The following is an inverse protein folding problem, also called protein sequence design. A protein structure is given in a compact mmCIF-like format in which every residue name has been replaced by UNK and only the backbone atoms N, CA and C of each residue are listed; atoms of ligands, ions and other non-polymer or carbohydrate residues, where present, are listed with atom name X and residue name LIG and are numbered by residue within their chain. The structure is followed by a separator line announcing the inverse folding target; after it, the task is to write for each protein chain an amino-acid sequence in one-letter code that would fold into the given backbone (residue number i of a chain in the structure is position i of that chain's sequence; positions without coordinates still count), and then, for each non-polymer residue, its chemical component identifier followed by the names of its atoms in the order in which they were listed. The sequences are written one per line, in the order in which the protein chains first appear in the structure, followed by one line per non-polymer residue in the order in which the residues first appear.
data_IF_253214092220
#
_entry.id   IF_253214092220
#
_cell.length_a   1.000
_cell.length_b   1.000
_cell.length_c   1.000
_cell.angle_alpha   90.00
_cell.angle_beta   90.00
_cell.angle_gamma   90.00
#
_symmetry.space_group_name_H-M   'P 1'
#
loop_
_entity.id
_entity.type
_entity.pdbx_description
1 polymer ?
#
# COMPACT_ATOMS: atom_id res chain seq x y z
N UNK A 1 76.12 -32.05 -52.07
CA UNK A 1 74.53 -32.13 -52.35
C UNK A 1 73.58 -32.23 -51.25
N UNK A 2 72.50 -31.04 -50.57
CA UNK A 2 72.51 -30.51 -49.74
C UNK A 2 70.64 -30.38 -49.87
N UNK A 3 70.26 -31.57 -48.98
CA UNK A 3 68.77 -31.73 -49.14
C UNK A 3 67.69 -30.87 -48.24
N UNK A 4 67.07 -29.98 -48.68
CA UNK A 4 66.27 -28.81 -47.96
C UNK A 4 65.16 -29.86 -47.60
N UNK A 5 65.10 -29.61 -46.79
CA UNK A 5 63.45 -30.40 -46.04
C UNK A 5 62.83 -29.07 -45.42
N UNK A 6 61.47 -29.18 -46.47
CA UNK A 6 60.46 -27.88 -45.94
C UNK A 6 59.29 -28.47 -45.04
N UNK A 7 59.46 -27.98 -43.83
CA UNK A 7 58.73 -28.47 -42.66
C UNK A 7 57.36 -27.53 -42.42
N UNK A 8 56.21 -28.22 -43.27
CA UNK A 8 54.80 -27.24 -42.92
C UNK A 8 54.20 -27.51 -41.37
N UNK A 9 54.12 -26.71 -40.62
CA UNK A 9 53.31 -26.58 -39.67
C UNK A 9 52.03 -26.15 -40.10
N UNK A 10 51.05 -27.43 -39.53
CA UNK A 10 49.53 -27.08 -40.10
C UNK A 10 48.79 -26.85 -38.01
N UNK A 11 48.86 -25.81 -37.95
CA UNK A 11 47.97 -24.80 -36.58
C UNK A 11 46.81 -25.73 -36.79
N UNK A 12 46.60 -26.83 -36.53
CA UNK A 12 44.83 -27.32 -35.85
C UNK A 12 44.37 -26.37 -35.51
N UNK A 13 43.24 -25.46 -35.38
CA UNK A 13 42.07 -24.51 -35.11
C UNK A 13 41.11 -25.49 -34.42
N UNK A 14 41.41 -26.11 -32.74
CA UNK A 14 40.86 -26.98 -32.21
C UNK A 14 38.92 -25.52 -31.97
N UNK A 15 38.65 -25.97 -32.88
CA UNK A 15 36.45 -25.16 -32.68
C UNK A 15 36.18 -26.20 -31.33
N UNK A 16 36.49 -25.01 -29.81
CA UNK A 16 35.10 -26.11 -29.03
C UNK A 16 34.03 -25.57 -29.37
N UNK A 17 33.54 -26.46 -30.01
CA UNK A 17 31.71 -26.14 -29.90
C UNK A 17 31.20 -25.88 -28.54
N UNK A 18 30.93 -24.71 -28.55
CA UNK A 18 30.17 -24.15 -27.23
C UNK A 18 28.78 -23.91 -28.13
N UNK A 19 27.82 -24.88 -27.75
CA UNK A 19 26.79 -24.60 -27.40
C UNK A 19 26.54 -23.31 -26.86
N UNK A 20 25.77 -22.28 -27.81
CA UNK A 20 24.92 -21.19 -27.08
C UNK A 20 24.61 -21.63 -25.66
N UNK A 21 25.37 -21.32 -24.55
CA UNK A 21 24.55 -20.37 -23.51
C UNK A 21 23.64 -19.56 -23.66
N UNK A 22 22.18 -19.99 -23.49
CA UNK A 22 20.80 -18.88 -23.04
C UNK A 22 21.45 -18.71 -22.07
N UNK A 23 21.85 -17.59 -21.37
CA UNK A 23 22.33 -16.78 -20.13
C UNK A 23 20.58 -16.88 -19.96
N UNK A 24 19.88 -17.40 -19.48
CA UNK A 24 18.45 -16.79 -18.69
C UNK A 24 19.03 -15.88 -17.66
N UNK A 25 19.31 -14.86 -18.12
CA UNK A 25 19.22 -13.38 -17.21
C UNK A 25 17.72 -13.54 -17.34
N UNK A 26 17.03 -14.20 -16.39
CA UNK A 26 15.78 -13.91 -15.85
C UNK A 26 16.00 -12.65 -15.27
N UNK A 27 15.39 -11.61 -15.54
CA UNK A 27 15.25 -10.15 -15.04
C UNK A 27 15.48 -10.35 -13.58
N UNK A 28 16.45 -10.40 -12.76
CA UNK A 28 16.40 -10.33 -11.30
C UNK A 28 15.03 -10.14 -11.26
N UNK A 29 14.23 -10.56 -10.12
CA UNK A 29 13.03 -10.28 -9.54
C UNK A 29 13.02 -9.50 -8.67
N UNK A 30 12.43 -8.26 -9.20
CA UNK A 30 12.25 -7.18 -7.91
C UNK A 30 12.79 -7.86 -6.77
N UNK A 31 12.79 -7.37 -5.91
CA UNK A 31 13.18 -8.05 -3.92
C UNK A 31 11.78 -7.34 -3.38
N UNK A 32 11.29 -8.03 -2.86
CA UNK A 32 10.22 -7.56 -2.11
C UNK A 32 10.90 -6.35 -0.91
N UNK A 33 10.13 -5.14 -0.76
CA UNK A 33 10.14 -3.99 -0.52
C UNK A 33 11.33 -3.31 -1.31
N UNK A 34 11.26 -3.47 -2.48
CA UNK A 34 11.91 -2.41 -3.51
C UNK A 34 11.02 -1.09 -3.78
N UNK A 35 11.60 0.06 -3.24
CA UNK A 35 11.19 1.20 -3.38
C UNK A 35 10.65 1.29 -5.43
N UNK A 36 9.56 1.00 -5.51
CA UNK A 36 9.07 1.48 -6.98
C UNK A 36 8.63 2.76 -7.55
N UNK A 37 7.96 3.40 -6.59
CA UNK A 37 7.60 4.87 -6.83
C UNK A 37 7.99 5.95 -5.63
N UNK A 38 8.03 7.00 -6.06
CA UNK A 38 8.21 8.32 -4.67
C UNK A 38 7.75 9.59 -5.45
N UNK A 39 6.37 9.81 -4.81
CA UNK A 39 6.14 10.81 -5.29
C UNK A 39 6.05 12.48 -4.57
N UNK A 40 6.37 13.17 -4.51
CA UNK A 40 6.65 14.73 -3.86
C UNK A 40 5.11 15.17 -3.88
N UNK A 41 4.53 15.30 -3.06
CA UNK A 41 2.66 15.39 -3.37
C UNK A 41 3.02 17.07 -3.28
N UNK A 42 3.50 17.63 -3.09
CA UNK A 42 4.02 19.19 -2.82
C UNK A 42 4.56 19.49 -4.12
N UNK A 43 5.09 19.33 -4.54
CA UNK A 43 5.72 18.80 -6.01
C UNK A 43 4.76 18.98 -7.16
N UNK A 44 3.97 17.91 -6.66
CA UNK A 44 2.52 17.25 -7.59
C UNK A 44 1.13 18.30 -7.67
N UNK A 45 1.69 19.83 -6.62
CA UNK A 45 0.22 20.69 -6.73
C UNK A 45 0.07 20.48 -5.58
N UNK A 46 0.03 19.99 -4.24
CA UNK A 46 -0.36 19.84 -3.14
C UNK A 46 0.59 21.29 -2.48
N UNK A 47 -0.45 22.23 -1.76
CA UNK A 47 0.03 22.87 -1.71
C UNK A 47 0.72 23.47 -0.06
N UNK A 48 0.45 22.29 0.63
CA UNK A 48 0.76 22.70 2.38
C UNK A 48 1.24 20.73 2.15
N UNK A 49 1.90 20.59 3.37
CA UNK A 49 1.99 19.12 4.43
C UNK A 49 0.88 18.47 5.41
N UNK A 50 -0.25 18.68 5.04
CA UNK A 50 -1.28 18.38 5.92
C UNK A 50 -1.64 17.34 5.17
N UNK A 51 -1.35 16.30 4.20
CA UNK A 51 -2.06 15.01 3.44
C UNK A 51 -2.13 14.22 5.03
N UNK A 52 -3.48 12.97 4.82
CA UNK A 52 -3.38 12.46 5.89
C UNK A 52 -4.22 11.25 5.32
N UNK A 53 -4.56 10.85 4.49
CA UNK A 53 -5.25 9.69 4.13
C UNK A 53 -4.72 9.32 2.74
N UNK A 54 -4.64 8.45 1.87
CA UNK A 54 -4.76 7.95 0.67
C UNK A 54 -5.35 6.52 0.14
N UNK A 55 -5.75 6.29 -1.13
CA UNK A 55 -6.71 5.12 -1.65
C UNK A 55 -5.95 5.08 -3.00
N UNK A 56 -6.25 4.07 -3.65
CA UNK A 56 -6.24 3.90 -4.95
C UNK A 56 -7.86 3.16 -5.51
N UNK A 57 -8.80 3.92 -6.40
CA UNK A 57 -9.90 3.96 -6.83
C UNK A 57 -9.83 2.21 -8.33
N UNK A 58 -8.69 1.97 -8.68
CA UNK A 58 -8.56 1.37 -9.72
C UNK A 58 -8.17 2.18 -10.90
N UNK A 59 -7.98 3.78 -10.88
CA UNK A 59 -7.59 4.29 -11.68
C UNK A 59 -6.44 5.55 -11.25
N UNK A 60 -6.99 6.02 -10.10
CA UNK A 60 -6.11 6.74 -9.91
C UNK A 60 -5.73 7.00 -8.04
N UNK A 61 -5.20 7.67 -7.32
CA UNK A 61 -4.72 8.08 -5.97
C UNK A 61 -5.48 8.91 -6.12
N UNK A 62 -6.33 8.64 -4.53
CA UNK A 62 -7.01 10.07 -4.47
C UNK A 62 -5.54 10.18 -2.73
N UNK A 63 -5.55 11.10 -2.75
CA UNK A 63 -5.10 11.72 -1.43
C UNK A 63 -5.92 13.10 -0.89
N UNK A 64 -5.85 12.68 0.86
CA UNK A 64 -6.64 14.11 1.24
C UNK A 64 -5.99 14.93 2.08
N UNK A 65 -5.57 16.37 2.06
CA UNK A 65 -4.95 16.92 2.44
C UNK A 65 -5.78 18.09 3.04
N UNK A 66 -5.53 18.19 4.47
CA UNK A 66 -6.03 19.64 5.61
C UNK A 66 -6.21 20.67 5.14
N UNK A 67 -7.24 22.06 5.07
CA UNK A 67 -6.94 22.72 4.98
C UNK A 67 -6.16 23.59 5.53
N UNK A 68 -5.63 23.34 7.25
CA UNK A 68 -4.10 23.65 7.35
C UNK A 68 -4.01 22.94 9.36
N UNK A 69 -3.05 23.47 9.94
CA UNK A 69 -3.32 23.25 11.27
C UNK A 69 -4.35 23.93 11.98
N UNK A 70 -5.08 23.08 13.04
CA UNK A 70 -5.72 23.54 13.85
C UNK A 70 -6.83 22.99 13.09
N UNK A 71 -7.18 22.76 11.87
CA UNK A 71 -8.67 22.12 11.45
C UNK A 71 -9.60 22.87 10.96
N UNK A 72 -9.36 24.50 10.98
CA UNK A 72 -9.83 24.98 9.84
C UNK A 72 -10.06 25.07 8.52
N UNK A 73 -11.32 25.31 7.75
CA UNK A 73 -11.42 25.44 6.51
C UNK A 73 -12.28 23.60 5.51
N UNK A 74 -11.64 24.15 4.99
CA UNK A 74 -12.60 22.73 4.01
C UNK A 74 -11.35 21.74 3.41
N UNK A 75 -11.36 20.25 3.91
CA UNK A 75 -9.99 19.65 3.18
C UNK A 75 -10.22 19.66 1.42
N UNK A 76 -9.08 19.25 0.69
CA UNK A 76 -8.97 18.48 -0.57
C UNK A 76 -8.78 17.46 -0.69
N UNK A 77 -9.64 16.89 -1.58
CA UNK A 77 -9.33 15.53 -2.03
C UNK A 77 -8.00 16.19 -3.72
N UNK A 78 -6.86 15.38 -3.99
CA UNK A 78 -6.21 15.48 -5.08
C UNK A 78 -6.43 13.85 -5.64
N UNK A 79 -6.41 13.79 -7.11
CA UNK A 79 -6.53 13.06 -7.76
C UNK A 79 -5.08 12.72 -8.71
N UNK A 80 -4.35 11.87 -8.49
CA UNK A 80 -2.81 11.52 -9.08
C UNK A 80 -3.09 10.84 -10.22
N UNK A 81 -3.16 10.27 -11.17
CA UNK A 81 -2.68 9.24 -11.88
C UNK A 81 -1.79 8.16 -11.28
N UNK A 82 -1.27 7.10 -12.27
CA UNK A 82 -0.85 5.95 -11.55
C UNK A 82 0.64 6.70 -11.44
N UNK A 83 1.48 7.60 -12.22
CA UNK A 83 2.51 8.05 -12.96
C UNK A 83 2.86 9.07 -11.49
N UNK A 84 1.88 9.52 -10.71
CA UNK A 84 2.02 10.48 -9.87
C UNK A 84 1.64 11.71 -10.14
N UNK A 85 1.54 12.07 -11.53
CA UNK A 85 0.59 13.49 -12.02
C UNK A 85 -0.42 13.84 -11.56
N UNK A 86 -0.65 15.15 -11.10
CA UNK A 86 -2.08 15.74 -10.68
C UNK A 86 -3.00 15.53 -11.95
N UNK A 87 -4.50 15.37 -11.40
CA UNK A 87 -5.38 14.95 -12.74
C UNK A 87 -6.59 15.76 -12.40
N UNK A 88 -6.81 15.98 -10.99
CA UNK A 88 -7.90 16.79 -10.61
C UNK A 88 -7.99 17.27 -9.18
N UNK A 89 -8.39 18.13 -8.52
CA UNK A 89 -8.90 18.21 -7.39
C UNK A 89 -10.18 18.69 -6.66
N UNK A 90 -10.82 18.47 -5.71
CA UNK A 90 -11.73 19.03 -5.18
C UNK A 90 -12.15 18.83 -3.72
N UNK A 91 -13.04 19.73 -3.32
CA UNK A 91 -13.73 19.97 -1.58
C UNK A 91 -13.79 18.54 -1.41
N UNK A 92 -13.40 18.00 0.22
CA UNK A 92 -13.37 16.88 1.09
C UNK A 92 -15.72 16.98 1.59
N UNK A 93 -15.91 17.77 1.03
CA UNK A 93 -17.03 18.54 1.52
C UNK A 93 -16.99 18.62 2.97
N UNK A 94 -18.55 18.96 4.15
CA UNK A 94 -18.19 19.31 5.16
C UNK A 94 -16.74 18.14 6.48
N UNK A 95 -15.83 17.75 5.38
CA UNK A 95 -14.93 17.52 6.62
C UNK A 95 -14.12 18.51 6.85
N UNK A 96 -13.87 18.15 8.56
CA UNK A 96 -12.72 18.76 9.26
C UNK A 96 -11.80 19.31 8.50
N UNK A 97 -11.01 20.43 8.74
CA UNK A 97 -10.27 21.28 8.03
C UNK A 97 -8.73 20.49 8.25
N UNK A 98 -9.00 19.08 8.90
CA UNK A 98 -7.83 18.19 8.88
C UNK A 98 -7.79 17.00 7.83
N UNK A 99 -9.16 17.08 7.38
CA UNK A 99 -9.25 16.08 6.21
C UNK A 99 -9.73 14.57 6.99
N UNK A 100 -9.88 14.33 5.70
CA UNK A 100 -10.26 12.80 5.84
C UNK A 100 -9.58 11.96 5.96
N UNK A 101 -9.08 10.93 7.05
CA UNK A 101 -8.36 10.27 7.65
C UNK A 101 -8.36 8.59 6.93
N UNK A 102 -7.20 8.34 6.39
CA UNK A 102 -6.91 7.36 5.15
C UNK A 102 -7.94 7.01 4.23
N UNK A 103 -7.74 6.42 3.33
CA UNK A 103 -8.68 5.69 2.08
C UNK A 103 -8.70 4.68 1.83
N UNK A 104 -10.08 3.79 2.07
CA UNK A 104 -10.16 2.41 1.04
C UNK A 104 -11.20 2.79 0.20
N UNK A 105 -11.05 1.45 -1.15
CA UNK A 105 -12.22 1.36 -1.91
C UNK A 105 -12.96 -0.02 -1.99
N UNK A 106 -14.01 0.41 -1.99
CA UNK A 106 -14.64 -1.24 -2.36
C UNK A 106 -15.10 -1.70 -4.12
N UNK A 107 -14.36 -1.14 -4.59
CA UNK A 107 -14.89 -1.25 -6.26
C UNK A 107 -15.87 -0.45 -7.02
N UNK A 108 -16.85 0.70 -5.66
CA UNK A 108 -17.76 1.51 -6.27
C UNK A 108 -17.46 3.03 -5.37
N UNK A 109 -17.06 2.67 -4.57
CA UNK A 109 -16.89 4.19 -3.66
C UNK A 109 -15.65 4.01 -2.94
N UNK A 110 -15.16 5.40 -2.49
CA UNK A 110 -13.90 5.45 -2.03
C UNK A 110 -14.69 5.89 -0.58
N UNK A 111 -14.49 5.59 0.68
CA UNK A 111 -14.34 5.86 1.60
C UNK A 111 -12.89 6.55 2.80
N UNK A 112 -13.48 7.33 3.93
CA UNK A 112 -12.60 8.18 4.23
C UNK A 112 -13.27 8.61 5.65
N UNK A 113 -12.54 8.62 6.94
CA UNK A 113 -12.94 9.15 8.04
C UNK A 113 -12.87 10.05 8.40
N UNK A 114 -14.06 10.84 9.00
CA UNK A 114 -14.23 11.55 9.61
C UNK A 114 -14.65 11.47 11.05
N UNK A 115 -13.69 11.66 11.75
CA UNK A 115 -13.50 11.34 13.44
C UNK A 115 -14.11 10.02 13.77
N UNK A 116 -15.55 9.48 13.89
CA UNK A 116 -16.14 8.13 14.18
C UNK A 116 -17.31 8.07 13.16
N UNK A 117 -17.23 9.12 11.95
CA UNK A 117 -18.05 8.86 10.42
C UNK A 117 -16.70 8.22 9.60
N UNK A 118 -17.40 7.69 8.89
CA UNK A 118 -16.91 7.01 7.74
C UNK A 118 -17.47 7.73 6.77
N UNK A 119 -17.37 8.60 6.02
CA UNK A 119 -17.92 9.32 4.74
C UNK A 119 -17.51 8.50 3.70
N UNK A 120 -18.21 8.67 2.27
CA UNK A 120 -18.01 7.54 0.99
C UNK A 120 -18.55 8.67 0.23
N UNK A 121 -17.65 8.64 -1.12
CA UNK A 121 -18.02 9.36 -2.02
C UNK A 121 -17.54 8.68 -3.80
N UNK A 122 -18.27 9.15 -4.52
CA UNK A 122 -18.46 8.50 -5.72
C UNK A 122 -17.52 8.91 -6.75
N UNK A 123 -16.58 7.93 -7.50
CA UNK A 123 -15.49 8.39 -7.68
C UNK A 123 -15.62 8.42 -9.09
N UNK A 124 -16.96 8.83 -9.51
CA UNK A 124 -17.23 9.56 -10.66
C UNK A 124 -17.49 10.43 -11.22
N UNK A 125 -18.71 11.13 -10.24
CA UNK A 125 -19.26 12.37 -9.63
C UNK A 125 -18.49 13.24 -8.99
N UNK A 126 -17.63 12.33 -8.06
CA UNK A 126 -16.81 12.99 -7.15
C UNK A 126 -17.55 13.54 -5.50
N UNK A 127 -18.80 13.43 -5.54
CA UNK A 127 -19.72 13.86 -4.60
C UNK A 127 -19.99 12.72 -3.32
N UNK A 128 -20.47 13.03 -2.28
CA UNK A 128 -20.31 12.49 -1.26
C UNK A 128 -21.80 11.83 -1.11
N UNK A 129 -21.54 10.76 -1.28
CA UNK A 129 -22.72 9.81 -1.22
C UNK A 129 -23.70 9.57 -0.16
N UNK A 130 -22.80 9.49 1.22
CA UNK A 130 -23.12 8.70 2.39
C UNK A 130 -22.07 8.88 3.53
N UNK A 131 -22.77 8.43 4.27
CA UNK A 131 -21.92 8.03 6.24
C UNK A 131 -22.37 6.65 6.41
N UNK A 132 -21.70 5.98 7.71
CA UNK A 132 -22.01 5.31 8.54
C UNK A 132 -21.08 5.60 9.53
N UNK A 133 -21.66 5.35 10.87
CA UNK A 133 -20.70 5.49 12.55
C UNK A 133 -20.24 4.03 12.67
N UNK A 134 -18.29 4.51 13.01
CA UNK A 134 -17.76 3.16 13.43
C UNK A 134 -18.07 3.07 14.95
N UNK A 135 -17.92 3.49 15.63
CA UNK A 135 -17.57 3.82 17.25
C UNK A 135 -16.55 2.87 17.90
N UNK A 136 -15.84 2.51 17.37
CA UNK A 136 -14.80 1.57 17.36
C UNK A 136 -13.65 2.47 17.76
N UNK A 137 -13.75 3.90 17.38
CA UNK A 137 -12.19 4.47 17.53
C UNK A 137 -12.25 6.03 17.38
N UNK A 138 -12.40 7.05 17.97
CA UNK A 138 -12.16 8.63 17.63
C UNK A 138 -10.85 9.12 17.65
N UNK A 139 -10.18 9.75 16.56
CA UNK A 139 -10.51 9.51 14.71
C UNK A 139 -10.28 7.97 14.68
N UNK A 140 -11.04 7.45 13.56
CA UNK A 140 -10.76 6.53 12.36
C UNK A 140 -9.39 6.85 12.14
N UNK A 141 -8.34 6.45 12.39
CA UNK A 141 -6.79 6.66 11.65
C UNK A 141 -6.88 5.98 10.19
N UNK A 142 -6.28 4.93 10.38
CA UNK A 142 -6.64 3.78 9.12
C UNK A 142 -7.82 3.31 9.15
N UNK A 143 -7.41 2.88 7.94
CA UNK A 143 -8.97 2.48 6.97
C UNK A 143 -8.60 1.51 5.74
N UNK A 144 -9.26 0.18 5.99
CA UNK A 144 -8.76 -0.73 5.28
C UNK A 144 -10.00 -1.54 4.69
N UNK A 145 -10.20 -2.02 3.90
CA UNK A 145 -11.63 -3.02 3.23
C UNK A 145 -11.39 -4.24 2.69
N UNK A 146 -11.71 -5.36 3.18
CA UNK A 146 -11.42 -6.67 2.83
C UNK A 146 -12.33 -7.49 1.74
N UNK A 147 -13.50 -6.65 1.19
CA UNK A 147 -14.47 -6.97 0.48
C UNK A 147 -15.59 -7.62 1.35
N UNK A 148 -15.57 -7.94 2.68
CA UNK A 148 -17.05 -7.95 3.77
C UNK A 148 -16.44 -6.72 4.53
N UNK A 149 -15.51 -6.23 5.46
CA UNK A 149 -15.41 -5.66 6.88
C UNK A 149 -14.58 -4.89 6.61
N UNK A 150 -14.68 -3.51 7.34
CA UNK A 150 -13.58 -2.67 7.27
C UNK A 150 -12.79 -3.26 8.52
N UNK A 151 -11.48 -2.60 8.33
CA UNK A 151 -10.13 -2.39 9.29
C UNK A 151 -10.30 -0.69 10.07
N UNK A 152 -10.11 -0.68 11.02
CA UNK A 152 -9.76 0.77 11.74
C UNK A 152 -8.63 0.74 12.67
N UNK A 153 -8.01 1.35 13.62
CA UNK A 153 -7.18 1.70 14.45
C UNK A 153 -7.21 3.25 14.41
N UNK A 154 -6.31 3.52 15.69
CA UNK A 154 -5.71 5.04 15.98
C UNK A 154 -4.36 5.22 16.99
N UNK A 155 -3.63 5.60 16.64
CA UNK A 155 -2.34 5.57 17.19
C UNK A 155 -1.94 4.69 18.39
N UNK A 156 -2.71 3.49 18.47
CA UNK A 156 -2.40 2.28 19.14
C UNK A 156 -2.40 1.30 18.52
N UNK A 157 -1.87 -0.03 19.31
CA UNK A 157 -1.99 -1.30 18.35
C UNK A 157 -3.17 -1.94 18.02
N UNK A 158 -4.31 -1.47 18.80
CA UNK A 158 -5.58 -2.37 18.56
C UNK A 158 -6.39 -2.05 16.90
N UNK A 159 -7.01 -2.63 16.48
CA UNK A 159 -7.27 -2.88 15.39
C UNK A 159 -8.38 -3.08 15.13
N UNK A 160 -9.50 -2.87 15.12
CA UNK A 160 -11.05 -2.80 14.87
C UNK A 160 -11.16 -3.70 13.56
N UNK A 161 -11.75 -4.57 14.09
CA UNK A 161 -12.78 -5.03 12.58
C UNK A 161 -14.43 -4.25 12.99
N UNK A 162 -14.83 -3.85 11.64
CA UNK A 162 -15.65 -3.16 11.74
C UNK A 162 -17.11 -4.09 10.42
N UNK A 163 -18.47 -4.12 11.08
CA UNK A 163 -19.01 -5.49 9.99
C UNK A 163 -20.60 -3.73 9.75
N UNK A 164 -20.46 -3.75 8.77
CA UNK A 164 -21.97 -2.73 8.36
C UNK A 164 -23.02 -3.08 7.69
N UNK A 165 -24.07 -2.93 7.44
CA UNK A 165 -25.14 -3.63 6.68
C UNK A 165 -25.49 -2.65 5.73
N UNK A 166 -24.15 -2.04 5.14
CA UNK A 166 -24.78 -1.12 3.87
C UNK A 166 -25.70 0.21 3.86
N UNK A 167 -26.86 0.19 4.59
CA UNK A 167 -27.06 1.28 4.81
C UNK A 167 -26.57 2.88 5.62
N UNK A 168 -26.58 4.02 4.50
CA UNK A 168 -26.38 4.95 5.11
C UNK A 168 -26.92 5.47 6.30
N UNK A 169 -25.89 5.95 7.05
CA UNK A 169 -26.39 6.58 8.65
C UNK A 169 -26.63 5.53 9.51
N UNK A 170 -26.51 4.14 9.06
CA UNK A 170 -26.17 3.23 10.05
C UNK A 170 -25.16 3.22 11.04
N UNK A 171 -24.84 2.60 12.36
CA UNK A 171 -23.57 2.33 12.82
C UNK A 171 -23.29 0.59 12.38
N UNK A 172 -21.87 0.70 12.07
CA UNK A 172 -21.81 -0.60 12.11
C UNK A 172 -21.33 -0.76 13.58
N UNK A 173 -21.01 -2.42 13.62
CA UNK A 173 -20.74 -3.62 14.91
C UNK A 173 -19.16 -3.49 14.89
N UNK A 174 -18.55 -3.74 15.78
CA UNK A 174 -16.96 -3.77 15.52
C UNK A 174 -16.73 -4.73 17.01
N UNK A 175 -15.36 -5.18 16.44
CA UNK A 175 -14.79 -5.97 17.56
C UNK A 175 -13.34 -5.66 17.53
N UNK A 176 -12.39 -6.21 18.47
CA UNK A 176 -11.06 -5.79 18.79
C UNK A 176 -10.50 -7.03 17.72
N UNK A 177 -9.76 -6.76 16.70
CA UNK A 177 -9.70 -7.75 16.13
C UNK A 177 -8.36 -8.20 16.18
N UNK A 178 -7.33 -7.25 15.87
CA UNK A 178 -6.10 -7.38 16.48
C UNK A 178 -4.87 -6.78 17.58
N UNK A 179 -3.97 -7.03 17.86
CA UNK A 179 -3.13 -6.29 18.78
C UNK A 179 -1.89 -6.60 18.70
N UNK A 180 -1.51 -6.25 16.99
CA UNK A 180 -0.26 -6.67 16.11
C UNK A 180 0.54 -5.35 15.84
N UNK A 181 -0.21 -5.01 15.26
CA UNK A 181 0.06 -3.47 15.15
C UNK A 181 0.74 -2.62 16.77
N UNK A 182 1.75 -1.63 15.81
CA UNK A 182 2.57 -0.88 16.80
C UNK A 182 1.65 0.44 17.69
N UNK A 183 1.57 1.31 16.09
CA UNK A 183 1.28 2.72 16.78
C UNK A 183 0.35 2.93 14.94
N UNK A 184 -0.98 2.67 15.18
CA UNK A 184 -1.62 2.35 13.77
C UNK A 184 -2.05 4.08 13.39
N UNK A 185 -1.50 4.31 12.02
CA UNK A 185 -1.83 5.38 11.65
C UNK A 185 -2.50 5.15 10.16
N UNK A 186 -1.93 4.05 9.22
CA UNK A 186 -3.06 3.99 7.84
C UNK A 186 -2.87 2.27 7.80
N UNK A 187 -3.84 1.98 7.26
CA UNK A 187 -4.06 0.56 6.47
C UNK A 187 -4.42 0.23 5.35
N UNK A 188 -3.80 -1.08 4.46
CA UNK A 188 -4.66 -1.63 3.51
C UNK A 188 -4.81 -2.66 3.23
N UNK A 189 -5.74 -3.16 2.69
CA UNK A 189 -5.71 -5.01 2.69
C UNK A 189 -5.18 -5.41 1.65
N UNK A 190 -4.84 -6.30 1.60
CA UNK A 190 -3.99 -6.91 0.60
C UNK A 190 -4.38 -8.35 -0.04
N UNK A 191 -5.36 -8.67 -0.46
CA UNK A 191 -6.44 -9.69 -1.56
C UNK A 191 -5.40 -10.49 -1.47
N UNK A 192 -4.37 -10.14 -2.39
CA UNK A 192 -3.28 -11.20 -3.05
C UNK A 192 -2.54 -12.00 -1.84
N UNK A 193 -2.34 -11.54 -0.98
CA UNK A 193 -1.17 -11.95 0.27
C UNK A 193 -2.23 -12.36 1.45
N UNK A 194 -3.97 -11.86 1.51
CA UNK A 194 -4.63 -12.14 2.64
C UNK A 194 -4.52 -12.31 4.19
N UNK A 195 -3.61 -10.61 3.75
CA UNK A 195 -3.11 -9.96 5.28
C UNK A 195 -3.54 -8.37 4.88
N UNK A 196 -3.74 -7.54 6.53
CA UNK A 196 -3.76 -6.28 6.26
C UNK A 196 -1.76 -5.45 6.42
N UNK A 197 -1.66 -4.99 5.65
CA UNK A 197 -0.29 -3.77 6.24
C UNK A 197 -0.79 -3.34 7.08
N UNK A 198 -0.37 -2.22 8.23
CA UNK A 198 -0.51 -1.20 8.74
C UNK A 198 1.18 -0.29 9.37
N UNK A 199 0.74 0.77 8.89
CA UNK A 199 1.59 2.25 8.99
C UNK A 199 1.60 2.52 10.58
N UNK A 200 3.37 2.88 10.75
CA UNK A 200 3.45 3.40 12.37
C UNK A 200 3.16 4.94 12.01
N UNK A 201 2.61 5.81 13.21
CA UNK A 201 2.92 7.34 13.60
C UNK A 201 4.08 7.24 14.52
N UNK A 202 4.78 6.43 15.09
CA UNK A 202 5.68 6.68 15.83
C UNK A 202 7.51 6.44 15.65
N UNK A 203 7.57 7.28 14.44
CA UNK A 203 8.63 7.47 13.67
C UNK A 203 9.56 6.14 13.77
N UNK A 204 8.82 5.00 13.93
CA UNK A 204 9.90 3.92 13.53
C UNK A 204 9.99 3.19 12.27
N UNK A 205 9.42 4.05 11.22
CA UNK A 205 9.66 3.48 9.94
C UNK A 205 8.68 1.77 10.03
N UNK A 206 8.07 1.62 10.82
CA UNK A 206 7.77 0.16 10.90
C UNK A 206 6.38 0.17 10.01
N UNK A 207 5.93 -1.03 9.07
CA UNK A 207 4.67 -1.64 8.49
C UNK A 207 4.65 -3.46 9.02
N UNK A 208 3.48 -3.27 9.46
CA UNK A 208 3.49 -4.62 10.41
C UNK A 208 2.53 -5.22 9.02
N UNK A 209 2.80 -6.54 9.14
CA UNK A 209 2.01 -7.21 8.01
C UNK A 209 1.40 -8.09 9.12
N UNK A 210 -0.29 -8.27 8.89
CA UNK A 210 -0.73 -8.98 9.87
C UNK A 210 -2.18 -9.99 9.17
N UNK A 211 -1.71 -11.25 9.52
CA UNK A 211 -2.85 -12.19 8.47
C UNK A 211 -4.15 -12.27 8.85
N UNK A 212 -5.13 -12.49 8.23
CA UNK A 212 -6.40 -12.42 8.11
C UNK A 212 -7.05 -13.31 9.70
N UNK A 213 -6.09 -14.07 10.19
CA UNK A 213 -6.38 -14.35 11.23
C UNK A 213 -5.98 -13.49 12.71
N UNK A 214 -5.80 -12.03 12.68
CA UNK A 214 -5.18 -10.87 13.21
C UNK A 214 -3.70 -11.26 13.92
N UNK A 215 -3.03 -12.22 13.21
CA UNK A 215 -2.37 -12.37 13.85
C UNK A 215 -0.50 -12.18 13.35
N UNK A 216 0.39 -11.51 13.68
CA UNK A 216 1.45 -10.86 13.03
C UNK A 216 2.33 -11.83 12.39
N UNK A 217 2.77 -11.28 11.51
CA UNK A 217 3.55 -12.23 10.09
C UNK A 217 4.75 -11.59 10.79
N UNK A 218 5.09 -10.55 10.18
CA UNK A 218 6.31 -9.99 9.98
C UNK A 218 6.34 -8.25 10.34
N UNK A 219 7.26 -7.75 10.76
CA UNK A 219 7.06 -6.01 11.27
C UNK A 219 8.63 -5.77 10.30
N UNK A 220 8.48 -5.02 9.22
CA UNK A 220 9.33 -4.44 7.42
C UNK A 220 9.36 -2.63 8.18
N UNK A 221 11.04 -2.41 8.11
CA UNK A 221 11.34 -1.34 7.89
C UNK A 221 11.92 -0.69 7.10
N UNK A 222 10.95 -0.05 6.10
CA UNK A 222 10.88 0.79 5.08
C UNK A 222 12.24 2.28 5.27
N UNK A 223 11.92 3.13 6.05
CA UNK A 223 12.51 4.26 6.49
C UNK A 223 12.49 4.67 7.64
N UNK A 224 13.77 4.25 8.32
CA UNK A 224 13.95 5.05 9.64
C UNK A 224 13.12 6.42 9.98
N UNK A 225 13.11 6.57 10.98
CA UNK A 225 12.46 8.22 11.09
C UNK A 225 11.50 9.08 10.49
N UNK A 226 10.39 8.05 9.29
CA UNK A 226 9.29 8.37 8.81
C UNK A 226 8.49 8.22 9.60
N UNK A 227 7.16 9.22 9.46
CA UNK A 227 5.80 9.05 10.17
C UNK A 227 5.15 8.70 8.77
N UNK A 228 4.80 7.83 8.95
CA UNK A 228 3.87 6.98 7.83
C UNK A 228 2.28 6.85 7.75
N UNK A 229 1.69 8.08 7.35
CA UNK A 229 0.17 8.26 7.54
C UNK A 229 -0.96 6.84 6.38
N UNK A 230 -1.28 7.59 5.62
CA UNK A 230 -2.54 6.08 4.97
C UNK A 230 -1.98 5.34 4.47
N UNK A 231 -2.62 4.43 3.99
CA UNK A 231 -1.93 3.58 3.21
C UNK A 231 -3.01 2.86 2.32
N UNK A 232 -2.46 2.54 1.03
CA UNK A 232 -3.43 1.49 0.17
C UNK A 232 -2.68 0.66 -0.88
N UNK A 233 -3.75 -0.40 -1.11
CA UNK A 233 -2.97 -1.58 -2.05
C UNK A 233 -3.59 -1.00 -3.65
N UNK A 234 -2.12 -1.29 -4.27
CA UNK A 234 -2.86 -0.89 -6.07
C UNK A 234 -2.55 -2.77 -6.48
N UNK A 235 -3.08 -3.34 -6.53
CA UNK A 235 -2.96 -4.75 -6.91
C UNK A 235 -3.08 -5.19 -8.62
N UNK A 236 -1.88 -4.64 -9.37
CA UNK A 236 -1.60 -4.56 -10.96
C UNK A 236 -1.21 -6.03 -11.19
N UNK A 237 -1.60 -7.19 -11.18
CA UNK A 237 -0.98 -8.79 -11.52
C UNK A 237 -0.27 -8.07 -12.78
N UNK A 238 0.90 -9.15 -12.39
CA UNK A 238 1.75 -9.89 -11.71
C UNK A 238 2.24 -9.24 -10.49
N UNK A 239 2.23 -7.96 -9.84
CA UNK A 239 2.96 -6.77 -9.44
C UNK A 239 1.39 -6.66 -8.27
N UNK A 240 2.24 -6.81 -7.07
CA UNK A 240 1.13 -6.29 -5.95
C UNK A 240 2.01 -5.18 -5.07
N UNK A 241 1.08 -3.96 -5.37
CA UNK A 241 1.90 -2.90 -4.80
C UNK A 241 0.99 -2.08 -3.47
N UNK A 242 2.14 -1.88 -2.03
CA UNK A 242 1.67 -1.07 -1.31
C UNK A 242 2.19 0.42 -1.55
N UNK A 243 0.89 0.98 -1.43
CA UNK A 243 1.47 3.23 -1.28
C UNK A 243 1.14 2.72 0.01
N UNK A 244 2.26 3.60 0.54
CA UNK A 244 1.97 4.75 2.03
C UNK A 244 2.06 6.11 1.54
N UNK A 245 1.41 6.86 2.28
CA UNK A 245 2.17 8.17 2.53
C UNK A 245 2.89 8.69 3.83
N UNK A 246 4.10 8.84 3.51
CA UNK A 246 4.79 9.54 4.49
C UNK A 246 4.64 11.08 4.69
N UNK A 247 4.33 11.80 5.81
CA UNK A 247 4.20 12.84 6.49
C UNK A 247 5.63 13.37 6.65
N UNK A 248 6.03 14.38 5.75
CA UNK A 248 7.56 14.31 5.43
C UNK A 248 7.68 16.16 5.63
N UNK A 249 8.63 15.89 4.81
CA UNK A 249 9.45 17.78 4.41
C UNK A 249 9.67 17.62 3.08
N UNK A 250 9.30 17.23 2.06
CA UNK A 250 8.09 17.22 1.26
C UNK A 250 7.20 16.03 2.15
N UNK A 251 5.89 16.06 2.15
CA UNK A 251 4.72 14.58 2.10
C UNK A 251 5.17 14.03 0.83
N UNK A 252 5.23 12.93 1.18
CA UNK A 252 5.66 11.85 -0.12
C UNK A 252 4.30 10.59 -0.12
N UNK A 253 4.03 10.18 -1.71
CA UNK A 253 3.54 8.95 -1.69
C UNK A 253 4.09 7.90 -1.92
N UNK A 254 4.84 6.68 -1.60
CA UNK A 254 5.51 6.02 -1.47
C UNK A 254 5.08 4.41 -2.15
N UNK A 255 5.56 4.28 -2.88
CA UNK A 255 5.15 2.78 -3.65
C UNK A 255 6.55 1.64 -3.43
N UNK A 256 5.78 0.41 -2.89
CA UNK A 256 6.72 -0.31 -1.99
C UNK A 256 5.97 -2.16 -3.09
N UNK A 257 6.94 -3.13 -3.75
CA UNK A 257 6.40 -4.15 -4.23
C UNK A 257 6.50 -5.03 -3.24
N UNK A 258 5.38 -5.38 -2.91
CA UNK A 258 4.91 -6.31 -1.37
C UNK A 258 4.77 -7.73 -2.38
N UNK A 259 4.82 -8.01 -3.95
CA UNK A 259 4.73 -9.07 -4.40
C UNK A 259 6.17 -10.16 -3.34
N UNK A 260 5.01 -11.21 -3.54
CA UNK A 260 5.72 -12.01 -2.42
C UNK A 260 7.17 -12.77 -3.89
N UNK A 261 8.25 -12.24 -4.10
CA UNK A 261 8.95 -13.26 -5.19
C UNK A 261 9.52 -14.48 -4.65
N UNK A 262 9.30 -14.78 -3.90
CA UNK A 262 9.27 -16.50 -3.50
C UNK A 262 8.00 -17.57 -3.38
N UNK A 263 6.87 -16.94 -3.57
CA UNK A 263 5.72 -17.78 -2.88
C UNK A 263 6.16 -18.42 -1.82
N UNK A 264 6.97 -17.85 -0.67
CA UNK A 264 7.26 -18.23 0.41
C UNK A 264 6.24 -19.20 0.97
N UNK A 265 6.36 -20.18 1.06
CA UNK A 265 5.83 -21.77 1.74
C UNK A 265 5.58 -20.98 2.92
N UNK A 266 4.34 -20.47 3.24
CA UNK A 266 4.46 -19.88 4.52
C UNK A 266 3.66 -21.25 5.05
N UNK A 267 3.74 -21.06 6.56
CA UNK A 267 3.82 -22.29 7.56
C UNK A 267 2.50 -23.04 7.26
N UNK A 268 1.83 -22.44 6.62
CA UNK A 268 0.31 -23.68 5.84
C UNK A 268 0.89 -24.17 5.08
N UNK A 269 1.95 -23.62 4.14
CA UNK A 269 1.80 -24.41 2.32
C UNK A 269 2.72 -26.15 3.20
N UNK A 270 3.57 -25.70 4.39
CA UNK A 270 3.97 -27.20 4.72
C UNK A 270 3.34 -28.31 4.87
N UNK A 271 2.06 -27.91 5.38
CA UNK A 271 1.00 -29.23 5.74
C UNK A 271 0.84 -29.97 4.50
N UNK A 272 0.59 -29.65 3.01
CA UNK A 272 0.32 -30.65 1.53
C UNK A 272 1.47 -31.25 1.73
N UNK A 273 3.16 -30.78 1.88
CA UNK A 273 3.82 -31.68 1.32
C UNK A 273 4.04 -32.84 2.25
N UNK A 274 3.30 -32.92 3.53
CA UNK A 274 3.57 -34.37 4.40
C UNK A 274 2.67 -35.39 4.30
N UNK A 275 1.94 -34.84 2.91
CA UNK A 275 1.44 -36.18 2.28
C UNK A 275 1.68 -36.77 0.85
N UNK A 276 2.90 -36.46 0.48
CA UNK A 276 3.57 -37.29 -0.94
C UNK A 276 4.94 -38.09 -0.51
N UNK A 277 5.23 -38.54 0.99
CA UNK A 277 6.29 -38.84 1.46
C UNK A 277 5.92 -40.13 2.65
#
# INVERSE_FOLDING_TARGET
MLVLTVVFSVTAFAMTDGAPTISLSGGEADAMWDEIANYDLEAGGIPNAYTVGCGWDGTYFWVTNGAGMAGAGTGMFYLFSSDGMLVDDFPQFNAPGWGLRDLCFDGTYIYGSDDNQIDYYDITSHEKVGAFTSNAVNPNRALAYDGTDFYTGSFSEVIYQLTWDGVSGSTATHTNWSSAATSTYGAAWDSANNCLWVTSANGSGIIAQIAADGSLVENHTVIADGTYGGATMRNTSPVVELFVLEQGSPDALRGYDVTDAGGALSRDSWGAIKSLF
#
